data_IF_296694346046
#
_entry.id   IF_296694346046
#
_cell.length_a   1.000
_cell.length_b   1.000
_cell.length_c   1.000
_cell.angle_alpha   90.00
_cell.angle_beta   90.00
_cell.angle_gamma   90.00
#
_symmetry.space_group_name_H-M   'P 1'
#
loop_
_entity.id
_entity.type
_entity.pdbx_description
1 polymer ?
#
# COMPACT_ATOMS: atom_id res chain seq x y z
N UNK A 1 -73.52 0.29 12.08
CA UNK A 1 -71.84 -0.14 12.52
C UNK A 1 -71.10 0.71 11.71
N UNK A 2 -70.70 1.25 12.19
CA UNK A 2 -69.25 2.47 11.31
C UNK A 2 -68.02 1.92 11.75
N UNK A 3 -67.62 1.32 10.77
CA UNK A 3 -66.03 0.79 11.45
C UNK A 3 -65.40 2.07 10.39
N UNK A 4 -64.59 2.68 11.26
CA UNK A 4 -63.74 3.34 11.55
C UNK A 4 -61.95 3.29 10.81
N UNK A 5 -61.69 2.93 10.09
CA UNK A 5 -60.03 2.35 9.46
C UNK A 5 -59.47 3.64 9.65
N UNK A 6 -58.24 3.17 10.38
CA UNK A 6 -56.92 3.78 10.75
C UNK A 6 -55.82 3.37 9.97
N UNK A 7 -55.56 4.27 9.06
CA UNK A 7 -53.92 4.22 8.56
C UNK A 7 -53.05 4.65 8.90
N UNK A 8 -52.60 3.22 9.71
CA UNK A 8 -50.87 4.46 10.15
C UNK A 8 -50.04 4.24 9.12
N UNK A 9 -49.21 5.76 9.26
CA UNK A 9 -48.45 6.04 7.64
C UNK A 9 -47.16 5.39 9.25
N UNK A 10 -46.03 4.71 8.62
CA UNK A 10 -44.47 4.81 9.37
C UNK A 10 -43.27 5.25 7.87
N UNK A 11 -43.64 6.05 8.86
CA UNK A 11 -42.25 7.19 8.04
C UNK A 11 -41.14 6.33 8.35
N UNK A 12 -39.97 5.08 7.20
CA UNK A 12 -38.86 4.90 7.82
C UNK A 12 -37.79 6.44 7.26
N UNK A 13 -37.17 6.52 8.31
CA UNK A 13 -36.41 7.53 8.30
C UNK A 13 -35.27 6.51 7.80
N UNK A 14 -34.60 6.61 6.50
CA UNK A 14 -33.35 6.11 5.84
C UNK A 14 -31.93 7.02 5.96
N UNK A 15 -31.76 6.84 7.75
CA UNK A 15 -30.16 7.63 7.52
C UNK A 15 -29.06 7.42 6.76
N UNK A 16 -28.82 8.40 5.52
CA UNK A 16 -27.86 8.02 4.66
C UNK A 16 -26.40 8.16 5.35
N UNK A 17 -25.64 7.30 5.39
CA UNK A 17 -23.84 7.32 5.35
C UNK A 17 -23.51 8.02 4.30
N UNK A 18 -22.93 9.13 5.23
CA UNK A 18 -22.20 10.43 4.02
C UNK A 18 -20.29 9.34 3.74
N UNK A 19 -20.46 8.70 2.94
CA UNK A 19 -19.55 8.24 2.10
C UNK A 19 -18.68 9.52 1.17
N UNK A 20 -17.46 9.58 1.87
CA UNK A 20 -16.63 10.95 1.39
C UNK A 20 -16.59 10.31 0.05
N UNK A 21 -16.59 11.85 -0.67
CA UNK A 21 -16.52 11.01 -2.25
C UNK A 21 -14.87 11.35 -2.37
N UNK A 22 -14.01 11.84 -1.69
CA UNK A 22 -12.26 11.14 -1.96
C UNK A 22 -11.90 9.79 -1.88
N UNK A 23 -12.95 9.15 -1.30
CA UNK A 23 -12.55 7.53 -0.87
C UNK A 23 -12.66 6.32 -2.19
N UNK A 24 -14.16 7.15 -2.89
CA UNK A 24 -13.81 6.32 -4.22
C UNK A 24 -13.00 6.84 -4.88
N UNK A 25 -12.55 7.76 -5.50
CA UNK A 25 -11.46 8.15 -6.48
C UNK A 25 -10.29 7.75 -6.23
N UNK A 26 -9.85 7.50 -4.97
CA UNK A 26 -8.60 7.01 -4.69
C UNK A 26 -8.89 5.35 -4.98
N UNK A 27 -10.16 4.54 -4.48
CA UNK A 27 -10.26 3.63 -4.63
C UNK A 27 -10.23 3.22 -6.20
N UNK A 28 -11.03 3.91 -6.89
CA UNK A 28 -11.03 4.02 -8.62
C UNK A 28 -9.70 3.92 -9.06
N UNK A 29 -8.69 4.96 -8.51
CA UNK A 29 -7.65 5.11 -9.00
C UNK A 29 -6.15 3.26 -8.68
N UNK A 30 -6.37 3.07 -7.41
CA UNK A 30 -5.76 2.38 -7.31
C UNK A 30 -6.15 1.26 -7.05
N UNK A 31 -7.38 0.81 -7.80
CA UNK A 31 -8.26 -0.78 -8.43
C UNK A 31 -7.71 -1.68 -7.30
N UNK A 32 -6.94 -2.72 -7.70
CA UNK A 32 -6.62 -3.63 -7.44
C UNK A 32 -5.39 -3.76 -6.22
N UNK A 33 -4.66 -2.39 -6.62
CA UNK A 33 -3.47 -2.23 -5.88
C UNK A 33 -3.89 -1.66 -3.93
N UNK A 34 -5.24 -1.33 -4.12
CA UNK A 34 -5.55 -0.68 -2.89
C UNK A 34 -5.10 0.58 -2.62
N UNK A 35 -6.55 1.06 -1.89
CA UNK A 35 -5.62 2.76 -0.93
C UNK A 35 -4.95 2.71 0.25
N UNK A 36 -3.18 3.19 0.03
CA UNK A 36 -2.94 3.24 1.39
C UNK A 36 -3.91 3.66 2.04
N UNK A 37 -3.96 3.52 3.68
CA UNK A 37 -4.03 4.09 4.41
C UNK A 37 -3.27 3.49 5.63
N UNK A 38 -2.48 4.63 6.05
CA UNK A 38 -1.85 4.68 7.36
C UNK A 38 -2.27 5.56 8.06
N UNK A 39 -2.82 5.81 9.41
CA UNK A 39 -3.08 6.64 10.75
C UNK A 39 -1.90 7.78 10.65
N UNK A 40 -1.65 8.73 10.26
CA UNK A 40 -1.13 9.54 10.43
C UNK A 40 -0.43 9.93 11.84
N UNK A 41 -0.47 9.46 12.89
CA UNK A 41 -0.07 9.35 14.13
C UNK A 41 1.10 8.31 14.06
N UNK A 42 0.84 7.10 13.08
CA UNK A 42 1.64 5.58 12.80
C UNK A 42 2.78 5.53 11.98
N UNK A 43 2.81 7.38 11.95
CA UNK A 43 3.58 7.13 10.41
C UNK A 43 5.26 7.10 11.14
N UNK A 44 6.64 6.44 10.88
CA UNK A 44 7.85 6.66 11.30
C UNK A 44 8.16 7.84 11.97
N UNK A 45 9.22 8.39 12.61
CA UNK A 45 9.93 9.63 12.90
C UNK A 45 10.25 10.13 11.49
N UNK A 46 9.79 11.49 11.44
CA UNK A 46 10.09 12.62 10.54
C UNK A 46 9.49 12.14 9.16
N UNK A 47 8.81 10.81 9.00
CA UNK A 47 7.69 11.02 7.49
C UNK A 47 6.73 11.73 7.31
N UNK A 48 6.76 12.53 6.59
CA UNK A 48 5.65 13.63 6.02
C UNK A 48 4.58 12.82 5.82
N UNK A 49 3.08 13.09 5.98
CA UNK A 49 2.20 12.56 5.93
C UNK A 49 1.53 13.06 4.84
N UNK A 50 2.33 13.81 3.75
CA UNK A 50 1.79 14.52 2.14
C UNK A 50 2.41 13.72 1.45
N UNK A 51 3.82 12.90 1.84
CA UNK A 51 4.30 12.38 1.19
C UNK A 51 4.37 10.36 1.00
N UNK A 52 3.07 10.23 1.84
CA UNK A 52 2.88 8.63 1.83
C UNK A 52 1.83 8.62 0.37
N UNK A 53 2.50 7.50 -0.07
CA UNK A 53 1.81 6.77 -1.50
C UNK A 53 0.40 6.86 -1.21
N UNK A 54 -0.23 6.91 -2.48
CA UNK A 54 -2.20 6.81 -2.32
C UNK A 54 -2.49 5.26 -2.57
N UNK A 55 -1.35 4.55 -3.38
CA UNK A 55 -1.89 3.34 -3.62
C UNK A 55 -0.65 2.05 -2.60
N UNK A 56 -1.82 0.73 -2.08
CA UNK A 56 -0.64 0.48 -1.21
C UNK A 56 0.26 -0.78 -1.74
N UNK A 57 -0.38 -1.42 -2.88
CA UNK A 57 0.78 -1.99 -3.47
C UNK A 57 1.80 -1.44 -4.42
N UNK A 58 2.55 -2.20 -4.75
CA UNK A 58 3.53 -2.05 -5.58
C UNK A 58 2.78 -2.30 -7.33
N UNK A 59 3.44 -0.64 -7.86
CA UNK A 59 2.77 -0.87 -9.58
C UNK A 59 2.79 -2.06 -10.08
N UNK A 60 3.72 -2.85 -10.10
CA UNK A 60 4.30 -4.06 -10.86
C UNK A 60 4.00 -5.61 -10.23
N UNK A 61 3.17 -5.36 -8.81
CA UNK A 61 3.22 -6.83 -8.35
C UNK A 61 4.15 -7.52 -7.96
N UNK A 62 4.24 -8.70 -7.73
CA UNK A 62 4.85 -9.68 -7.75
C UNK A 62 5.48 -9.90 -9.25
N UNK A 63 7.04 -9.49 -9.28
CA UNK A 63 7.51 -9.42 -10.85
C UNK A 63 8.11 -11.02 -11.04
N UNK A 64 8.47 -11.04 -12.37
CA UNK A 64 8.75 -12.34 -12.73
C UNK A 64 10.76 -12.00 -12.16
N UNK A 65 11.11 -13.00 -11.92
CA UNK A 65 12.41 -13.23 -11.44
C UNK A 65 12.69 -12.57 -9.70
N UNK A 66 11.70 -11.53 -9.22
CA UNK A 66 11.65 -10.98 -7.91
C UNK A 66 9.89 -11.04 -7.54
N UNK A 67 9.44 -12.31 -7.27
CA UNK A 67 8.46 -12.82 -6.32
C UNK A 67 8.35 -12.38 -5.16
N UNK A 68 7.06 -11.96 -4.00
CA UNK A 68 7.18 -12.17 -3.13
C UNK A 68 6.77 -13.42 -2.72
N UNK A 69 7.91 -14.40 -1.70
CA UNK A 69 7.71 -15.74 -1.37
C UNK A 69 9.15 -16.05 -2.08
N UNK A 70 10.07 -15.58 -3.17
CA UNK A 70 10.83 -16.46 -3.81
C UNK A 70 12.10 -15.83 -2.98
N UNK A 71 13.02 -16.42 -2.17
CA UNK A 71 14.17 -15.80 -1.58
C UNK A 71 15.01 -15.71 -2.85
N UNK A 72 15.93 -14.56 -2.24
CA UNK A 72 17.16 -13.64 -2.85
C UNK A 72 18.28 -13.86 -2.03
N UNK A 73 19.40 -14.12 -2.83
CA UNK A 73 20.20 -14.72 -2.24
C UNK A 73 21.55 -14.00 -2.85
N UNK A 74 21.11 -13.11 -3.96
CA UNK A 74 22.16 -12.69 -4.77
C UNK A 74 22.62 -11.14 -4.26
N UNK A 75 22.78 -10.21 -4.79
CA UNK A 75 22.79 -8.98 -4.56
C UNK A 75 22.49 -8.01 -3.09
N UNK A 76 22.80 -7.47 -2.31
CA UNK A 76 21.89 -6.80 -1.38
C UNK A 76 21.18 -5.49 -1.92
N UNK A 77 21.30 -5.43 -3.18
CA UNK A 77 20.14 -4.37 -3.72
C UNK A 77 20.01 -4.17 -5.08
N UNK A 78 19.15 -4.07 -6.10
CA UNK A 78 19.35 -3.73 -7.29
C UNK A 78 17.86 -3.00 -7.75
N UNK A 79 18.32 -2.91 -8.94
CA UNK A 79 16.82 -2.30 -10.19
C UNK A 79 16.13 -3.27 -10.84
N UNK A 80 15.08 -3.54 -10.74
CA UNK A 80 14.19 -4.33 -11.49
C UNK A 80 13.10 -3.89 -11.81
N UNK A 81 13.07 -3.72 -13.58
CA UNK A 81 11.58 -3.32 -13.96
C UNK A 81 11.42 -1.94 -13.84
N UNK A 82 12.37 -1.08 -13.41
CA UNK A 82 12.53 0.70 -12.69
C UNK A 82 11.71 0.84 -11.61
N UNK A 83 12.25 -0.46 -10.52
CA UNK A 83 12.06 -0.28 -9.35
C UNK A 83 13.42 -0.82 -8.26
N UNK A 84 13.68 0.01 -7.52
CA UNK A 84 14.65 -0.25 -6.24
C UNK A 84 13.64 -1.48 -5.73
N UNK A 85 14.98 -2.65 -5.48
CA UNK A 85 14.75 -3.53 -3.90
C UNK A 85 15.90 -3.41 -3.44
N UNK A 86 15.85 -4.03 -2.32
CA UNK A 86 16.84 -4.46 -1.28
C UNK A 86 16.58 -5.87 -0.28
N UNK A 87 17.63 -6.93 -0.58
CA UNK A 87 17.87 -8.01 0.95
C UNK A 87 17.23 -7.37 1.79
N UNK A 88 16.71 -7.73 2.90
CA UNK A 88 16.22 -7.32 4.06
C UNK A 88 16.08 -8.66 4.96
N UNK A 89 16.04 -8.07 6.41
CA UNK A 89 15.69 -9.51 7.59
C UNK A 89 17.14 -9.67 8.19
N UNK A 90 17.44 -10.99 8.96
CA UNK A 90 18.85 -11.62 8.98
C UNK A 90 19.60 -12.21 7.69
N UNK A 91 20.78 -11.99 8.02
CA UNK A 91 21.62 -12.44 6.83
C UNK A 91 21.77 -14.00 6.93
N UNK A 92 21.06 -13.58 5.09
CA UNK A 92 21.77 -15.17 4.79
C UNK A 92 20.22 -15.95 4.22
N UNK A 93 18.99 -15.23 5.26
CA UNK A 93 17.51 -15.50 4.94
C UNK A 93 17.12 -15.45 3.62
N UNK A 94 17.75 -14.86 2.83
CA UNK A 94 17.16 -14.50 1.19
C UNK A 94 15.72 -13.82 1.09
N UNK A 95 15.55 -13.01 2.05
CA UNK A 95 14.11 -12.25 2.27
C UNK A 95 14.48 -10.72 1.67
N UNK A 96 13.59 -10.10 0.69
CA UNK A 96 13.57 -8.81 0.41
C UNK A 96 12.37 -8.22 0.33
N UNK A 97 12.40 -6.49 -0.06
CA UNK A 97 11.54 -6.16 -0.48
C UNK A 97 11.56 -4.89 -1.98
N UNK A 98 10.33 -4.18 -2.32
CA UNK A 98 10.75 -3.31 -2.97
C UNK A 98 10.81 -1.89 -2.36
N UNK A 99 11.50 -0.93 -2.55
CA UNK A 99 11.89 -0.08 -1.73
C UNK A 99 11.11 1.36 -2.01
N UNK A 100 10.97 2.18 -0.78
CA UNK A 100 9.50 2.84 -1.15
C UNK A 100 10.31 4.39 -0.56
N UNK A 101 10.56 5.59 -0.52
CA UNK A 101 10.65 6.98 -0.37
C UNK A 101 10.22 7.15 1.55
N UNK A 102 10.59 7.74 2.13
CA UNK A 102 9.79 8.39 3.29
C UNK A 102 9.45 7.60 4.60
N UNK A 103 10.50 6.69 4.56
CA UNK A 103 10.65 5.35 5.43
C UNK A 103 9.68 3.84 4.82
N UNK A 104 9.70 4.10 4.05
CA UNK A 104 8.55 3.18 3.19
C UNK A 104 7.77 3.25 2.89
N UNK A 105 6.63 4.43 3.62
CA UNK A 105 5.14 4.79 3.17
C UNK A 105 4.86 5.51 2.12
N UNK A 106 6.09 6.27 1.68
CA UNK A 106 6.09 6.95 0.35
C UNK A 106 6.24 6.34 -1.02
N UNK A 107 6.24 7.41 -2.20
CA UNK A 107 6.44 6.63 -3.36
C UNK A 107 7.28 5.61 -3.85
N UNK A 108 7.26 4.35 -4.31
CA UNK A 108 8.14 3.79 -4.65
C UNK A 108 9.51 4.10 -5.48
N UNK A 109 10.72 3.40 -4.98
CA UNK A 109 11.85 3.93 -5.61
C UNK A 109 11.85 3.61 -6.86
N UNK A 110 12.15 4.69 -7.77
CA UNK A 110 12.43 3.92 -8.98
C UNK A 110 13.97 4.35 -9.55
N UNK A 111 14.37 3.31 -10.76
CA UNK A 111 15.74 3.57 -10.88
C UNK A 111 15.88 3.28 -12.50
N UNK A 112 17.17 3.56 -13.45
CA UNK A 112 17.48 2.71 -14.32
C UNK A 112 18.65 1.80 -14.35
N UNK A 113 19.19 1.72 -13.23
CA UNK A 113 20.46 0.56 -13.11
C UNK A 113 20.36 0.28 -11.69
N UNK A 114 21.39 -0.89 -11.47
CA UNK A 114 21.23 -1.16 -10.16
C UNK A 114 22.20 -0.53 -9.34
N UNK A 115 23.00 0.55 -9.43
CA UNK A 115 23.68 1.63 -8.74
C UNK A 115 23.33 2.90 -8.41
N UNK A 116 22.00 2.71 -8.83
CA UNK A 116 20.82 3.68 -8.24
C UNK A 116 19.95 3.08 -7.58
N UNK A 117 20.12 2.51 -6.69
CA UNK A 117 19.90 1.81 -5.66
C UNK A 117 20.72 1.29 -4.73
N UNK A 118 20.42 1.05 -3.10
CA UNK A 118 21.37 1.00 -2.52
C UNK A 118 20.41 0.59 -1.23
N UNK A 119 21.49 -0.57 -0.20
CA UNK A 119 20.66 -1.71 0.72
C UNK A 119 20.25 -0.99 1.60
N UNK A 120 20.51 0.50 1.78
CA UNK A 120 20.14 1.03 3.42
C UNK A 120 18.29 2.04 3.39
N UNK A 121 17.94 1.69 2.00
CA UNK A 121 16.80 2.64 1.43
C UNK A 121 15.55 1.85 1.78
N UNK A 122 14.13 1.96 2.56
CA UNK A 122 13.65 1.85 3.39
C UNK A 122 12.67 0.40 2.34
N UNK A 123 12.26 -0.43 2.78
CA UNK A 123 11.37 -1.72 2.65
C UNK A 123 10.22 -0.51 2.61
N UNK A 124 9.50 -1.13 1.17
CA UNK A 124 7.55 -0.36 1.87
C UNK A 124 7.56 -0.81 2.56
N UNK A 125 6.03 -0.12 2.94
CA UNK A 125 5.55 -0.49 4.60
C UNK A 125 3.65 -0.19 4.29
N UNK A 126 3.10 -0.77 5.22
CA UNK A 126 1.43 0.26 5.23
C UNK A 126 0.71 -0.95 5.00
N UNK A 127 -0.70 -0.81 4.94
CA UNK A 127 -1.73 -1.96 4.74
C UNK A 127 -1.82 -2.52 3.08
N UNK A 128 -0.58 -3.13 2.95
CA UNK A 128 -0.09 -4.02 1.80
C UNK A 128 0.19 -5.27 1.82
N UNK A 129 -0.45 -6.29 1.13
CA UNK A 129 -0.16 -7.57 1.23
C UNK A 129 1.25 -7.90 0.40
N UNK A 130 1.31 -7.17 -0.46
CA UNK A 130 3.08 -7.29 -0.99
C UNK A 130 4.08 -7.16 -0.66
N UNK A 131 4.35 -5.54 0.38
CA UNK A 131 4.72 -5.21 1.10
C UNK A 131 5.51 -5.53 2.53
N UNK A 132 6.76 -4.95 2.42
CA UNK A 132 7.46 -5.52 3.63
C UNK A 132 8.71 -6.58 3.30
N UNK A 133 9.56 -6.79 4.47
CA UNK A 133 10.22 -7.70 3.86
C UNK A 133 9.80 -8.81 4.26
N UNK A 134 9.81 -9.91 3.07
CA UNK A 134 9.73 -11.44 3.09
C UNK A 134 10.20 -12.31 1.98
N UNK A 135 10.74 -13.23 2.19
CA UNK A 135 9.95 -14.29 1.18
C UNK A 135 9.73 -15.38 2.06
#
# INVERSE_FOLDING_TARGET
MKLYGSLILAALYVGGVASSPAETAAEKECGALGVMSIDSNSLPPGADPNKVRQCAEHPLGPTPNLHRRDCWYGNPSGCSKGYCWRTCGAGGSGQWCWSANNGGTGSWIGCKKDSDCNPSMSCGIGNCKTCGCSC
#
